data_IF_788407846459
#
_entry.id   IF_788407846459
#
_cell.length_a   1.000
_cell.length_b   1.000
_cell.length_c   1.000
_cell.angle_alpha   90.00
_cell.angle_beta   90.00
_cell.angle_gamma   90.00
#
_symmetry.space_group_name_H-M   'P 1'
#
loop_
_entity.id
_entity.type
_entity.pdbx_description
1 polymer ?
#
# COMPACT_ATOMS: atom_id res chain seq x y z
N UNK A 1 5.80 -5.94 4.36
CA UNK A 1 5.02 -7.39 4.53
C UNK A 1 4.03 -7.37 5.57
N UNK A 2 4.46 -7.34 6.88
CA UNK A 2 3.78 -7.24 8.03
C UNK A 2 2.62 -6.84 7.91
N UNK A 3 2.70 -5.34 7.76
CA UNK A 3 1.57 -4.47 7.54
C UNK A 3 0.70 -4.77 6.28
N UNK A 4 1.18 -5.91 5.83
CA UNK A 4 -0.11 -6.33 4.47
C UNK A 4 -1.02 -7.39 4.55
N UNK A 5 -0.20 -8.25 5.50
CA UNK A 5 -0.63 -9.37 5.71
C UNK A 5 -2.06 -9.28 7.19
N UNK A 6 -1.60 -8.50 7.85
CA UNK A 6 -2.46 -7.38 8.67
C UNK A 6 -3.73 -7.25 8.21
N UNK A 7 -3.50 -6.45 6.94
CA UNK A 7 -5.09 -5.56 6.64
C UNK A 7 -5.23 -6.91 5.87
N UNK A 8 -4.81 -7.69 5.36
CA UNK A 8 -5.42 -8.90 4.69
C UNK A 8 -6.92 -9.44 4.86
N UNK A 9 -5.73 -9.56 6.94
CA UNK A 9 -6.34 -10.83 7.54
C UNK A 9 -7.68 -9.79 8.48
N UNK A 10 -7.33 -8.29 8.50
CA UNK A 10 -8.28 -7.33 8.77
C UNK A 10 -9.16 -7.02 8.04
N UNK A 11 -9.55 -7.05 6.72
CA UNK A 11 -10.80 -6.89 5.62
C UNK A 11 -11.20 -8.39 5.25
N UNK A 12 -10.82 -9.41 5.68
CA UNK A 12 -11.14 -10.68 5.22
C UNK A 12 -11.97 -10.87 6.51
N UNK A 13 -11.50 -10.50 7.70
CA UNK A 13 -12.33 -10.84 9.28
C UNK A 13 -13.71 -9.78 8.64
N UNK A 14 -13.19 -8.63 8.82
CA UNK A 14 -14.63 -7.59 8.22
C UNK A 14 -15.80 -7.51 7.44
N UNK A 15 -15.27 -9.01 5.72
CA UNK A 15 -15.85 -9.48 5.24
C UNK A 15 -17.06 -10.28 5.46
N UNK A 16 -16.73 -10.64 6.48
CA UNK A 16 -17.38 -11.85 7.27
C UNK A 16 -17.84 -11.56 8.93
N UNK A 17 -17.49 -10.43 9.48
CA UNK A 17 -18.08 -9.77 10.93
C UNK A 17 -19.65 -10.12 10.92
N UNK A 18 -20.05 -10.79 11.57
CA UNK A 18 -21.42 -10.69 12.23
C UNK A 18 -21.50 -10.17 13.92
N UNK A 19 -20.17 -10.21 14.49
CA UNK A 19 -20.37 -9.43 16.09
C UNK A 19 -19.88 -8.43 16.14
N UNK A 20 -20.51 -7.33 16.92
CA UNK A 20 -20.47 -6.08 16.92
C UNK A 20 -18.76 -5.83 17.94
N UNK A 21 -18.72 -6.76 18.91
CA UNK A 21 -17.84 -6.67 19.57
C UNK A 21 -15.99 -7.12 18.99
N UNK A 22 -16.91 -7.92 17.97
CA UNK A 22 -15.57 -8.20 17.35
C UNK A 22 -15.42 -7.14 15.81
N UNK A 23 -16.47 -5.97 15.76
CA UNK A 23 -15.83 -5.73 14.65
C UNK A 23 -15.48 -4.19 15.57
N UNK A 24 -15.56 -3.92 16.91
CA UNK A 24 -15.16 -2.38 17.20
C UNK A 24 -13.67 -3.24 17.55
N UNK A 25 -13.20 -4.22 18.39
CA UNK A 25 -11.33 -4.84 18.03
C UNK A 25 -11.02 -4.50 16.99
N UNK A 26 -11.64 -4.99 15.60
CA UNK A 26 -11.04 -4.80 14.54
C UNK A 26 -11.17 -3.48 13.79
N UNK A 27 -11.72 -2.63 14.70
CA UNK A 27 -11.60 -1.30 13.92
C UNK A 27 -10.36 -0.47 14.98
N UNK A 28 -10.24 -1.12 16.23
CA UNK A 28 -9.03 -0.72 16.62
C UNK A 28 -7.71 -1.07 16.09
N UNK A 29 -7.79 -2.54 15.93
CA UNK A 29 -6.64 -3.15 15.16
C UNK A 29 -6.40 -2.15 13.56
N UNK A 30 -7.28 -2.26 12.52
CA UNK A 30 -7.17 -1.10 11.44
C UNK A 30 -6.32 0.43 11.80
N UNK A 31 -6.93 0.57 12.67
CA UNK A 31 -6.08 2.16 13.49
C UNK A 31 -4.56 2.12 13.38
N UNK A 32 -4.40 1.03 14.17
CA UNK A 32 -2.99 0.73 14.31
C UNK A 32 -2.08 0.38 13.08
N UNK A 33 -2.58 -0.36 12.31
CA UNK A 33 -1.96 -0.19 11.00
C UNK A 33 -1.93 1.12 10.26
N UNK A 34 -3.08 1.47 10.04
CA UNK A 34 -3.22 2.55 9.84
C UNK A 34 -1.33 4.18 9.95
N UNK A 35 -1.38 4.07 11.28
CA UNK A 35 -0.42 4.11 11.55
C UNK A 35 0.92 3.86 11.09
N UNK A 36 1.22 2.88 10.86
CA UNK A 36 2.35 1.82 9.89
C UNK A 36 2.44 2.93 8.54
N UNK A 37 1.97 3.27 8.35
CA UNK A 37 1.48 3.57 6.72
C UNK A 37 1.98 5.35 6.62
N UNK A 38 1.92 6.23 7.75
CA UNK A 38 2.64 7.02 7.80
C UNK A 38 4.44 6.64 7.91
N UNK A 39 4.71 5.68 8.68
CA UNK A 39 6.65 5.32 9.01
C UNK A 39 7.13 5.12 7.54
N UNK A 40 6.27 4.65 6.73
CA UNK A 40 6.63 4.52 5.25
C UNK A 40 7.03 5.68 4.51
N UNK A 41 5.74 7.12 4.44
CA UNK A 41 6.69 8.16 4.13
C UNK A 41 7.61 8.95 4.46
N UNK A 42 7.57 8.60 5.94
CA UNK A 42 8.75 9.49 6.35
C UNK A 42 10.32 8.43 6.25
N UNK A 43 10.01 7.40 6.21
CA UNK A 43 11.48 6.36 5.39
C UNK A 43 11.67 6.62 4.19
N UNK A 44 10.90 6.80 2.84
CA UNK A 44 11.09 7.52 1.78
C UNK A 44 11.80 8.94 1.75
N UNK A 45 11.23 9.75 2.47
CA UNK A 45 11.96 10.99 2.37
C UNK A 45 13.50 10.80 3.30
N UNK A 46 13.27 10.08 4.12
CA UNK A 46 15.30 9.78 4.37
C UNK A 46 16.02 9.11 3.49
N UNK A 47 15.59 8.91 2.40
CA UNK A 47 16.76 7.61 2.01
C UNK A 47 16.31 8.06 0.18
N UNK A 48 15.53 8.92 -0.07
CA UNK A 48 15.15 9.32 -1.22
C UNK A 48 16.22 10.71 -1.37
N UNK A 49 16.91 11.02 -2.75
CA UNK A 49 17.52 12.04 -3.37
C UNK A 49 16.50 13.49 -3.50
N UNK A 50 17.34 14.37 -2.69
CA UNK A 50 16.41 15.30 -2.42
C UNK A 50 15.48 16.29 -3.94
N UNK A 51 16.67 15.67 -4.76
CA UNK A 51 15.75 16.46 -6.37
C UNK A 51 14.56 15.51 -6.60
N UNK A 52 14.71 14.14 -6.22
CA UNK A 52 13.12 13.43 -6.64
C UNK A 52 12.29 13.50 -5.91
N UNK A 53 12.28 14.15 -4.61
CA UNK A 53 11.05 14.47 -3.12
C UNK A 53 10.08 15.10 -3.74
N UNK A 54 10.44 16.14 -4.43
CA UNK A 54 9.49 17.20 -4.98
C UNK A 54 8.83 16.60 -6.31
N UNK A 55 9.12 16.08 -7.51
CA UNK A 55 8.48 15.49 -8.41
C UNK A 55 7.55 14.00 -8.11
N UNK A 56 7.91 13.43 -7.24
CA UNK A 56 7.40 12.23 -6.51
C UNK A 56 5.80 12.88 -5.36
N UNK A 57 6.87 13.06 -5.12
CA UNK A 57 5.40 13.89 -3.96
C UNK A 57 4.16 14.30 -5.41
N UNK A 58 4.25 15.13 -6.09
CA UNK A 58 3.48 16.21 -7.09
C UNK A 58 2.94 14.56 -7.86
N UNK A 59 3.43 13.79 -8.29
CA UNK A 59 2.91 12.38 -9.02
C UNK A 59 2.08 11.46 -7.79
N UNK A 60 2.54 11.62 -6.90
CA UNK A 60 1.54 10.57 -5.57
C UNK A 60 0.47 11.26 -5.06
N UNK A 61 0.73 12.65 -5.32
CA UNK A 61 -0.95 13.39 -4.83
C UNK A 61 -1.46 13.18 -6.05
N UNK A 62 -1.59 13.25 -7.12
CA UNK A 62 -2.08 13.15 -8.50
C UNK A 62 -3.12 11.66 -8.41
N UNK A 63 -2.34 10.76 -8.11
CA UNK A 63 -2.90 9.41 -7.79
C UNK A 63 -3.57 9.33 -6.55
N UNK A 64 -2.95 9.55 -5.41
CA UNK A 64 -4.07 9.74 -4.42
C UNK A 64 -5.24 10.71 -4.37
N UNK A 65 -5.64 11.68 -4.88
CA UNK A 65 -6.81 12.30 -5.54
C UNK A 65 -7.34 11.54 -6.25
N UNK A 66 -7.36 10.87 -7.09
CA UNK A 66 -7.61 9.57 -8.01
C UNK A 66 -8.49 9.00 -7.05
N UNK A 67 -7.62 8.18 -6.86
CA UNK A 67 -8.24 7.19 -5.87
C UNK A 67 -9.08 7.35 -4.87
N UNK A 68 -8.86 8.47 -3.96
CA UNK A 68 -9.63 9.99 -2.89
C UNK A 68 -11.34 9.73 -3.48
N UNK A 69 -11.46 10.04 -4.94
CA UNK A 69 -12.69 10.19 -5.80
C UNK A 69 -12.90 9.04 -5.92
N UNK A 70 -12.58 7.96 -6.67
CA UNK A 70 -12.99 7.04 -7.37
C UNK A 70 -13.24 5.84 -6.48
N UNK A 71 -12.62 5.83 -5.57
CA UNK A 71 -12.89 4.58 -4.87
C UNK A 71 -14.02 4.57 -4.37
N UNK A 72 -14.32 5.76 -3.40
CA UNK A 72 -15.91 5.90 -2.00
C UNK A 72 -17.19 5.75 -3.08
N UNK A 73 -16.84 6.18 -4.14
CA UNK A 73 -18.02 6.49 -5.42
C UNK A 73 -17.99 4.79 -6.05
N UNK A 74 -17.22 4.11 -6.38
CA UNK A 74 -17.57 2.75 -6.62
C UNK A 74 -17.61 1.82 -5.35
N UNK A 75 -17.10 2.17 -4.38
CA UNK A 75 -17.30 0.90 -3.14
C UNK A 75 -18.41 1.32 -3.00
N UNK A 76 -19.17 2.63 -2.61
CA UNK A 76 -20.40 2.85 -1.56
C UNK A 76 -21.55 2.29 -2.89
N UNK A 77 -21.13 2.10 -4.32
CA UNK A 77 -22.28 1.62 -5.07
C UNK A 77 -22.21 -0.11 -4.28
N UNK A 78 -20.93 -0.72 -4.80
CA UNK A 78 -20.75 -2.13 -4.54
C UNK A 78 -21.64 -2.59 -2.58
N UNK A 79 -21.66 -1.01 -2.10
CA UNK A 79 -21.66 -1.61 -0.33
C UNK A 79 -23.47 -1.80 -0.73
N UNK A 80 -24.44 -0.90 -1.15
CA UNK A 80 -25.56 -1.15 -1.31
C UNK A 80 -25.59 -2.63 -2.44
N UNK A 81 -25.22 -3.09 -2.61
CA UNK A 81 -25.36 -4.88 -3.16
C UNK A 81 -24.84 -5.94 -2.31
N UNK A 82 -24.10 -6.07 -1.94
CA UNK A 82 -22.99 -6.73 -0.76
C UNK A 82 -21.71 -6.17 0.55
N UNK A 83 -22.13 -5.41 1.04
CA UNK A 83 -20.57 -4.61 2.20
C UNK A 83 -19.31 -5.37 2.17
N UNK A 84 -19.58 -6.84 2.24
CA UNK A 84 -19.04 -7.89 2.39
C UNK A 84 -17.70 -8.16 0.68
N UNK A 85 -18.23 -7.62 0.27
CA UNK A 85 -17.47 -7.74 -1.29
C UNK A 85 -16.64 -6.37 -1.24
N UNK A 86 -16.74 -5.03 -0.44
CA UNK A 86 -15.65 -3.99 -0.20
C UNK A 86 -14.80 -4.29 0.35
N UNK A 87 -15.28 -5.11 1.25
CA UNK A 87 -14.16 -5.78 2.64
C UNK A 87 -12.99 -6.52 1.85
N UNK A 88 -13.36 -7.39 0.69
CA UNK A 88 -12.69 -8.44 -0.13
C UNK A 88 -12.02 -7.89 -1.33
N UNK A 89 -12.16 -6.95 -1.88
CA UNK A 89 -12.07 -5.63 -2.36
C UNK A 89 -10.46 -5.20 -1.96
N UNK A 90 -11.01 -4.32 -0.57
CA UNK A 90 -9.60 -4.01 0.12
C UNK A 90 -8.62 -5.06 0.33
N UNK A 91 -8.84 -6.43 1.29
CA UNK A 91 -7.63 -7.07 1.27
C UNK A 91 -7.04 -7.98 -0.26
N UNK A 92 -8.20 -7.86 -1.65
CA UNK A 92 -7.10 -8.21 -2.62
C UNK A 92 -6.26 -6.40 -3.08
N UNK A 93 -6.90 -5.69 -3.08
CA UNK A 93 -6.06 -4.47 -3.13
C UNK A 93 -4.20 -4.66 -1.92
N UNK A 94 -4.73 -4.68 -0.87
CA UNK A 94 -3.55 -5.49 -0.27
C UNK A 94 -2.60 -6.26 -0.69
N UNK A 95 -3.40 -7.87 -1.09
CA UNK A 95 -2.30 -8.50 -1.23
C UNK A 95 -1.93 -8.52 -2.71
N UNK A 96 -2.09 -7.42 -3.81
CA UNK A 96 -1.67 -6.91 -4.96
C UNK A 96 -0.57 -6.02 -4.54
N UNK A 97 -0.25 -4.93 -3.51
CA UNK A 97 0.44 -4.15 -2.70
C UNK A 97 1.52 -4.94 -2.39
N UNK A 98 1.16 -5.99 -1.70
CA UNK A 98 1.69 -6.68 -1.08
C UNK A 98 3.30 -7.79 -1.99
N UNK A 99 2.13 -8.07 -3.15
CA UNK A 99 2.56 -8.85 -4.23
C UNK A 99 3.97 -7.61 -4.97
N UNK A 100 3.47 -6.29 -5.22
CA UNK A 100 4.33 -5.24 -5.95
C UNK A 100 5.51 -5.10 -5.40
N UNK A 101 5.56 -5.25 -3.80
CA UNK A 101 6.36 -4.63 -3.16
C UNK A 101 7.73 -5.56 -2.89
N UNK A 102 7.21 -6.82 -2.91
CA UNK A 102 7.87 -7.77 -2.96
C UNK A 102 8.75 -8.25 -4.13
N UNK A 103 8.58 -7.45 -5.05
CA UNK A 103 9.56 -6.88 -6.22
C UNK A 103 10.47 -5.46 -5.94
N UNK A 104 10.46 -5.50 -5.09
CA UNK A 104 11.73 -4.00 -4.70
C UNK A 104 12.73 -4.91 -4.32
N UNK A 105 13.98 -4.60 -4.81
CA UNK A 105 15.48 -4.88 -4.31
C UNK A 105 15.77 -4.79 -3.21
N UNK A 106 16.51 -5.70 -2.69
CA UNK A 106 17.58 -5.12 -1.14
C UNK A 106 18.17 -4.28 -1.67
N UNK A 107 18.70 -3.94 -2.29
CA UNK A 107 19.45 -2.93 -2.52
C UNK A 107 19.77 -2.52 -4.02
N UNK A 108 18.66 -1.35 -4.21
CA UNK A 108 18.00 -0.65 -5.29
C UNK A 108 18.86 0.31 -5.88
N UNK A 109 19.65 -0.18 -6.77
CA UNK A 109 20.58 0.66 -7.57
C UNK A 109 20.11 0.75 -9.01
N UNK A 110 20.69 2.15 -9.97
CA UNK A 110 20.30 2.00 -11.21
C UNK A 110 20.42 1.29 -12.15
N UNK A 111 19.60 0.56 -12.75
CA UNK A 111 19.50 -0.27 -13.95
C UNK A 111 19.32 -1.89 -12.93
N UNK A 112 18.96 -2.11 -11.57
CA UNK A 112 18.46 -2.87 -10.55
C UNK A 112 17.06 -2.25 -9.95
N UNK A 113 16.09 -2.26 -10.24
CA UNK A 113 14.83 -1.54 -10.35
C UNK A 113 14.06 -2.94 -9.48
N UNK A 114 14.29 -3.85 -10.21
CA UNK A 114 13.19 -5.03 -9.47
C UNK A 114 14.22 -5.90 -9.50
N UNK A 115 13.60 -6.77 -8.36
CA UNK A 115 14.38 -8.35 -8.07
C UNK A 115 15.03 -8.62 -9.17
N UNK A 116 14.76 -9.21 -10.33
CA UNK A 116 15.00 -9.64 -11.76
C UNK A 116 15.55 -9.00 -12.34
N UNK A 117 16.28 -7.74 -12.54
CA UNK A 117 16.75 -7.20 -12.93
C UNK A 117 18.40 -7.72 -12.36
N UNK A 118 18.95 -7.88 -13.90
CA UNK A 118 20.69 -8.34 -13.77
C UNK A 118 21.06 -6.98 -13.21
N UNK A 119 22.16 -6.28 -12.77
CA UNK A 119 23.11 -5.52 -12.48
C UNK A 119 23.75 -5.51 -13.99
N UNK A 120 23.46 -4.29 -14.47
CA UNK A 120 24.32 -3.64 -15.63
C UNK A 120 25.92 -3.69 -14.95
N UNK A 121 26.34 -4.35 -15.90
CA UNK A 121 28.09 -4.67 -15.54
C UNK A 121 28.53 -3.69 -16.20
N UNK A 122 29.13 -2.19 -15.11
CA UNK A 122 29.76 -1.55 -15.29
C UNK A 122 28.87 0.10 -14.94
N UNK A 123 28.03 0.51 -14.19
CA UNK A 123 28.03 1.78 -13.50
C UNK A 123 29.51 2.37 -13.03
N UNK A 124 30.03 3.24 -13.22
CA UNK A 124 31.22 3.98 -12.93
C UNK A 124 31.35 4.61 -11.78
N UNK A 125 32.05 4.73 -10.51
CA UNK A 125 31.30 5.53 -9.05
C UNK A 125 30.89 6.78 -10.31
N UNK A 126 29.94 7.12 -9.68
CA UNK A 126 29.92 8.86 -9.99
C UNK A 126 30.22 9.68 -9.28
N UNK A 127 31.80 10.48 -9.56
CA UNK A 127 32.30 11.09 -8.65
C UNK A 127 31.21 12.22 -8.00
#
# INVERSE_FOLDING_TARGET
TFEYIGLIGVFVTYAFVENATLAAVLYVIDHAFFALAIAMKTYFQKIADPADIAPTAGVAFSINHIAAVVIPALFGLIWLVNPSLVFLLGAGMAAISLALSRLIPTHPEEGRELRWHKPLFGAHPAD
#
